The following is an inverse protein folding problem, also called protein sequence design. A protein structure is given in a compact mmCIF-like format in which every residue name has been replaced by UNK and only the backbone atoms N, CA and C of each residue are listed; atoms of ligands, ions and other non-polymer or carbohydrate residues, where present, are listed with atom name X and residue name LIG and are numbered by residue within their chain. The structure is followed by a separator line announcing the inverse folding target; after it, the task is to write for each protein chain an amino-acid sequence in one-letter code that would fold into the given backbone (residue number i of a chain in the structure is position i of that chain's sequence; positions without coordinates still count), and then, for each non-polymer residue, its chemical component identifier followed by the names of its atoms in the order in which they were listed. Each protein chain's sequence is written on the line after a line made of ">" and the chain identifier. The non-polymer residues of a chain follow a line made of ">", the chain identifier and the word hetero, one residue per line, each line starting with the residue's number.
data_IF_250287968494
#
_entry.id   IF_250287968494
#
_cell.length_a   1.000
_cell.length_b   1.000
_cell.length_c   1.000
_cell.angle_alpha   90.00
_cell.angle_beta   90.00
_cell.angle_gamma   90.00
#
_symmetry.space_group_name_H-M   'P 1'
#
loop_
_entity.id
_entity.type
_entity.pdbx_description
1 polymer ?
#
# COMPACT_ATOMS: atom_id res chain seq x y z
N UNK A 1 18.37 -8.33 3.51
CA UNK A 1 18.80 -7.28 2.19
C UNK A 1 17.23 -6.46 2.24
N UNK A 2 17.66 -5.30 2.36
CA UNK A 2 16.56 -4.25 2.06
C UNK A 2 16.50 -3.26 0.92
N UNK A 3 15.64 -3.14 0.12
CA UNK A 3 15.87 -2.48 -0.83
C UNK A 3 14.64 -1.04 -1.17
N UNK A 4 14.87 0.31 -1.23
CA UNK A 4 14.16 1.32 -1.34
C UNK A 4 13.98 1.77 -2.50
N UNK A 5 12.56 1.97 -2.81
CA UNK A 5 11.79 2.51 -3.57
C UNK A 5 11.07 3.68 -3.88
N UNK A 6 11.43 4.52 -4.38
CA UNK A 6 11.34 6.12 -5.06
C UNK A 6 10.19 6.60 -6.43
N UNK A 7 9.23 5.43 -6.01
CA UNK A 7 8.27 5.70 -6.86
C UNK A 7 8.09 4.15 -8.42
N UNK A 8 7.59 4.19 -9.20
CA UNK A 8 7.59 3.30 -10.35
C UNK A 8 6.64 1.85 -10.05
N UNK A 9 7.21 1.23 -10.91
CA UNK A 9 6.53 -0.13 -10.99
C UNK A 9 7.24 -1.01 -10.02
N UNK A 10 7.52 -1.59 -9.50
CA UNK A 10 8.02 -3.06 -9.52
C UNK A 10 7.20 -4.31 -9.64
N UNK A 11 7.47 -5.21 -10.73
CA UNK A 11 6.69 -5.96 -11.40
C UNK A 11 7.67 -7.42 -11.07
N UNK A 12 9.13 -7.14 -11.32
CA UNK A 12 10.20 -8.57 -10.48
C UNK A 12 9.80 -8.61 -9.06
N UNK A 13 10.24 -10.35 -8.81
CA UNK A 13 10.30 -10.66 -7.97
C UNK A 13 11.30 -10.09 -7.17
N UNK A 14 11.44 -9.52 -6.22
CA UNK A 14 12.36 -9.35 -5.10
C UNK A 14 12.35 -10.34 -3.62
N UNK A 15 13.55 -10.36 -3.49
CA UNK A 15 13.85 -11.61 -2.27
C UNK A 15 14.18 -10.08 -1.37
N UNK A 16 13.62 -9.82 -0.58
CA UNK A 16 14.29 -9.11 1.38
C UNK A 16 12.90 -8.56 1.19
N UNK A 17 13.17 -7.10 2.22
CA UNK A 17 11.94 -6.30 2.80
C UNK A 17 12.39 -5.11 1.86
N UNK A 18 11.48 -4.55 1.13
CA UNK A 18 10.98 -3.30 0.41
C UNK A 18 10.77 -1.81 1.40
N UNK A 19 11.03 -1.27 0.95
CA UNK A 19 10.62 0.48 1.86
C UNK A 19 10.26 1.46 0.54
N UNK A 20 9.12 1.55 0.57
CA UNK A 20 8.47 2.86 -0.33
C UNK A 20 8.63 3.66 0.29
N UNK A 21 9.27 4.98 -0.41
CA UNK A 21 9.33 6.33 0.28
C UNK A 21 9.08 7.89 -0.92
N UNK A 22 9.06 8.19 -0.43
CA UNK A 22 8.59 9.62 -1.39
C UNK A 22 7.28 9.54 -2.12
N UNK A 23 7.48 10.88 -2.67
CA UNK A 23 6.04 11.52 -3.03
C UNK A 23 5.86 10.72 -4.62
N UNK A 24 6.38 9.78 -5.39
CA UNK A 24 5.65 9.12 -6.55
C UNK A 24 5.10 8.20 -6.04
N UNK A 25 3.72 7.84 -6.40
CA UNK A 25 2.79 6.15 -6.71
C UNK A 25 4.20 5.42 -7.11
N UNK A 26 3.66 4.26 -6.35
CA UNK A 26 4.68 3.03 -6.31
C UNK A 26 3.95 1.92 -6.66
N UNK A 27 3.66 1.36 -8.02
CA UNK A 27 2.71 0.28 -8.00
C UNK A 27 3.70 -0.95 -7.65
N UNK A 28 3.25 -2.00 -7.29
CA UNK A 28 3.43 -3.53 -6.71
C UNK A 28 3.09 -4.75 -7.57
N UNK A 29 3.59 -5.08 -8.40
CA UNK A 29 2.67 -6.01 -9.10
C UNK A 29 3.47 -7.47 -9.22
N UNK A 30 4.85 -7.30 -8.75
CA UNK A 30 5.61 -8.55 -8.56
C UNK A 30 5.45 -9.50 -7.16
N UNK A 31 6.33 -9.95 -6.80
CA UNK A 31 6.52 -10.69 -5.71
C UNK A 31 7.11 -10.44 -4.28
N UNK A 32 6.93 -10.47 -3.38
CA UNK A 32 8.28 -9.44 -2.09
C UNK A 32 8.12 -10.44 -1.50
N UNK A 33 9.16 -11.29 -1.44
CA UNK A 33 9.76 -12.32 -0.51
C UNK A 33 10.48 -12.02 0.61
N UNK A 34 9.87 -10.74 1.67
CA UNK A 34 9.40 -9.67 2.97
C UNK A 34 8.63 -9.54 3.30
N UNK A 35 8.87 -8.19 4.18
CA UNK A 35 8.04 -7.12 4.40
C UNK A 35 7.93 -6.25 3.80
N UNK A 36 7.06 -5.24 3.17
CA UNK A 36 6.83 -4.22 2.98
C UNK A 36 6.78 -2.81 3.46
N UNK A 37 7.10 -1.63 3.72
CA UNK A 37 6.78 -0.74 4.65
C UNK A 37 6.89 0.38 3.19
N UNK A 38 5.64 1.10 3.59
CA UNK A 38 5.35 2.35 3.17
C UNK A 38 4.85 3.83 3.77
N UNK A 39 6.05 4.58 3.61
CA UNK A 39 5.89 5.59 4.53
C UNK A 39 6.34 6.76 3.64
N UNK A 40 6.36 8.16 4.59
CA UNK A 40 7.47 9.41 4.05
C UNK A 40 6.01 10.17 2.63
N UNK A 41 4.88 10.63 3.61
CA UNK A 41 3.87 10.53 2.36
C UNK A 41 3.97 9.71 0.73
N UNK A 42 4.14 8.76 1.36
CA UNK A 42 4.34 7.96 -0.27
C UNK A 42 3.08 7.08 -0.35
N UNK A 43 2.38 6.74 -1.79
CA UNK A 43 2.01 5.77 -2.13
C UNK A 43 2.16 4.16 -2.63
N UNK A 44 1.67 3.32 -1.74
CA UNK A 44 2.04 2.06 -2.37
C UNK A 44 0.69 1.63 -2.72
N UNK A 45 0.43 1.13 -4.00
CA UNK A 45 -0.60 0.19 -4.40
C UNK A 45 0.06 -1.37 -4.90
N UNK A 46 -0.24 -2.36 -4.17
CA UNK A 46 0.19 -3.39 -3.64
C UNK A 46 -1.06 -4.33 -4.34
N UNK A 47 -0.61 -4.95 -5.90
CA UNK A 47 -1.30 -5.69 -6.79
C UNK A 47 -0.91 -7.11 -6.93
N UNK A 48 0.31 -7.33 -6.69
CA UNK A 48 0.89 -8.63 -6.36
C UNK A 48 0.93 -9.28 -4.60
N UNK A 49 1.96 -10.24 -4.65
CA UNK A 49 2.27 -10.98 -3.23
C UNK A 49 3.33 -10.52 -2.62
N UNK A 50 3.18 -10.24 -1.05
CA UNK A 50 3.81 -9.57 -0.31
C UNK A 50 3.49 -10.96 0.60
N UNK A 51 4.99 -11.74 0.98
CA UNK A 51 5.06 -13.07 1.62
C UNK A 51 5.68 -12.79 2.87
N UNK A 52 5.77 -11.46 3.46
CA UNK A 52 6.08 -11.09 4.68
C UNK A 52 4.80 -10.45 5.40
N UNK A 53 5.35 -9.21 6.04
CA UNK A 53 4.17 -8.60 6.62
C UNK A 53 3.91 -7.31 5.72
N UNK A 54 2.93 -6.44 5.84
CA UNK A 54 2.49 -4.91 5.08
C UNK A 54 2.65 -4.11 6.35
N UNK A 55 3.31 -2.98 6.43
CA UNK A 55 3.62 -1.78 7.06
C UNK A 55 2.98 -0.50 6.49
N UNK A 56 1.87 0.19 6.79
CA UNK A 56 1.33 1.83 6.85
C UNK A 56 2.13 2.45 7.55
N UNK A 57 3.21 2.89 7.81
CA UNK A 57 3.72 4.12 8.49
C UNK A 57 3.70 5.31 8.73
N UNK A 58 3.60 6.04 9.38
CA UNK A 58 3.53 7.53 9.07
C UNK A 58 3.63 8.19 8.30
N UNK A 59 2.29 9.06 7.84
CA UNK A 59 1.99 9.93 6.35
C UNK A 59 2.37 8.84 4.95
N UNK A 60 2.58 7.64 5.11
CA UNK A 60 2.26 6.15 3.98
C UNK A 60 1.08 6.12 3.51
N UNK A 61 0.43 5.41 2.45
CA UNK A 61 -0.74 4.97 2.17
C UNK A 61 -0.39 3.92 1.42
N UNK A 62 -0.58 2.24 1.80
CA UNK A 62 -0.49 1.27 1.75
C UNK A 62 -1.82 1.05 1.02
N UNK A 63 -2.42 0.31 -0.27
CA UNK A 63 -3.51 0.32 -1.05
C UNK A 63 -3.04 -1.49 -1.66
N UNK A 64 -3.66 -2.36 -0.61
CA UNK A 64 -3.92 -3.83 -0.69
C UNK A 64 -4.91 -4.22 -1.61
N UNK A 65 -4.89 -4.61 -2.68
CA UNK A 65 -5.46 -5.11 -4.12
C UNK A 65 -4.94 -7.00 -3.95
N UNK A 66 -3.67 -7.15 -3.69
CA UNK A 66 -3.29 -8.70 -3.68
C UNK A 66 -3.34 -9.09 -2.96
N UNK A 67 -2.41 -9.89 -2.35
CA UNK A 67 -1.86 -10.85 -0.88
C UNK A 67 -1.14 -10.65 -0.26
N UNK A 68 -1.33 -10.32 1.56
CA UNK A 68 0.01 -10.25 2.46
C UNK A 68 -0.82 -12.10 3.13
N UNK A 69 0.61 -12.64 2.98
CA UNK A 69 0.55 -14.11 3.60
C UNK A 69 0.77 -14.00 5.26
N UNK A 70 1.44 -13.10 5.67
CA UNK A 70 1.69 -12.64 7.13
C UNK A 70 0.42 -11.42 7.58
N UNK A 71 0.72 -10.55 8.56
CA UNK A 71 0.13 -9.29 8.92
C UNK A 71 0.16 -8.21 8.10
N UNK A 72 -1.24 -7.28 8.43
CA UNK A 72 -1.17 -5.68 7.54
C UNK A 72 -1.26 -4.91 8.95
N UNK A 73 -0.66 -3.88 9.08
CA UNK A 73 -0.20 -2.96 10.07
C UNK A 73 -0.28 -1.42 9.75
N UNK A 74 -1.13 -0.93 10.63
CA UNK A 74 -1.29 0.38 9.97
C UNK A 74 -0.76 1.07 11.05
N UNK A 75 0.61 2.04 11.42
CA UNK A 75 0.80 2.60 12.70
C UNK A 75 1.38 4.10 11.76
N UNK A 76 -0.07 4.49 11.99
CA UNK A 76 -0.12 6.17 11.84
C UNK A 76 0.01 6.06 10.65
N UNK A 77 -0.19 5.40 9.85
CA UNK A 77 -0.17 5.35 8.12
C UNK A 77 -1.88 5.46 7.95
N UNK A 78 -2.04 5.11 6.22
CA UNK A 78 -3.79 4.97 5.59
C UNK A 78 -3.20 3.21 5.30
N UNK A 79 -3.88 2.26 5.38
CA UNK A 79 -3.96 1.30 5.20
C UNK A 79 -5.63 0.52 4.42
N UNK A 80 -5.63 0.39 2.99
CA UNK A 80 -6.79 0.26 2.72
C UNK A 80 -6.43 -1.62 2.05
N UNK A 81 -7.82 -2.39 2.16
CA UNK A 81 -7.56 -3.31 2.09
C UNK A 81 -8.60 -3.92 1.22
N UNK A 82 -7.91 -4.29 -0.17
CA UNK A 82 -9.17 -4.23 -1.17
C UNK A 82 -9.27 -5.86 -1.53
N UNK A 83 -7.81 -6.97 -1.01
CA UNK A 83 -7.59 -8.30 -1.24
C UNK A 83 -7.35 -8.70 0.03
N UNK A 84 -6.42 -9.76 -0.06
CA UNK A 84 -6.61 -10.77 1.09
C UNK A 84 -5.34 -10.29 2.26
N UNK A 85 -6.01 -10.56 3.53
CA UNK A 85 -4.77 -10.78 4.42
C UNK A 85 -4.74 -12.11 5.42
N UNK A 86 -3.43 -12.80 5.28
CA UNK A 86 -3.64 -14.30 5.66
C UNK A 86 -3.64 -14.37 7.47
N UNK A 87 -2.90 -13.39 7.76
CA UNK A 87 -2.72 -12.79 9.34
C UNK A 87 -3.58 -11.59 9.77
N UNK A 88 -3.39 -11.19 10.60
CA UNK A 88 -4.09 -10.12 11.19
C UNK A 88 -3.91 -8.84 10.50
N UNK A 89 -5.25 -8.35 10.59
CA UNK A 89 -4.99 -6.83 10.26
C UNK A 89 -5.07 -5.55 11.74
N UNK A 90 -4.11 -5.25 12.07
CA UNK A 90 -3.54 -4.21 13.41
C UNK A 90 -3.80 -2.70 12.86
N UNK A 91 -4.74 -1.76 13.34
CA UNK A 91 -4.22 -0.44 13.89
C UNK A 91 -3.50 0.06 14.90
N UNK A 92 -3.00 0.62 14.59
CA UNK A 92 -1.93 1.26 15.90
C UNK A 92 -1.64 2.26 15.72
N UNK A 93 -2.95 3.34 15.65
CA UNK A 93 -3.29 4.98 14.85
C UNK A 93 -3.17 5.50 14.04
N UNK A 94 -3.22 4.76 13.02
CA UNK A 94 -3.49 5.07 11.90
C UNK A 94 -5.10 5.11 10.74
N UNK A 95 -5.06 4.92 10.01
CA UNK A 95 -6.65 4.40 9.21
C UNK A 95 -6.49 3.37 8.48
N UNK A 96 -7.27 2.53 8.72
CA UNK A 96 -7.63 1.21 8.03
C UNK A 96 -8.88 0.91 7.54
N UNK A 97 -9.00 0.74 6.04
CA UNK A 97 -10.35 0.80 5.07
C UNK A 97 -10.20 -0.77 4.98
N UNK A 98 -11.46 -1.38 5.24
CA UNK A 98 -11.38 -2.82 4.81
C UNK A 98 -12.51 -3.08 3.63
N UNK A 99 -12.22 -3.25 2.53
CA UNK A 99 -13.13 -3.37 1.44
C UNK A 99 -14.29 -4.62 1.80
N UNK A 100 -15.75 -4.20 1.59
CA UNK A 100 -16.50 -5.92 1.46
C UNK A 100 -15.87 -7.16 0.85
N UNK A 101 -15.85 -6.84 -0.06
CA UNK A 101 -14.97 -7.97 -1.07
C UNK A 101 -13.45 -8.54 -0.79
N UNK A 102 -13.12 -8.00 0.35
CA UNK A 102 -11.87 -8.21 1.05
C UNK A 102 -11.55 -9.23 1.96
N UNK A 103 -10.81 -10.09 2.13
CA UNK A 103 -10.51 -11.30 3.07
C UNK A 103 -9.62 -11.36 3.98
N UNK A 104 -9.87 -11.21 5.05
CA UNK A 104 -9.18 -11.44 6.33
C UNK A 104 -9.01 -12.75 6.87
N UNK A 105 -8.11 -13.60 6.89
CA UNK A 105 -8.38 -14.78 7.51
C UNK A 105 -7.82 -14.79 9.39
N UNK A 106 -6.88 -13.93 9.62
CA UNK A 106 -6.81 -13.64 11.24
C UNK A 106 -7.49 -12.68 11.74
N UNK A 107 -7.16 -11.83 12.65
CA UNK A 107 -7.75 -11.18 13.55
C UNK A 107 -7.74 -9.57 13.20
N UNK A 108 -8.60 -9.13 12.84
CA UNK A 108 -8.70 -7.25 12.53
C UNK A 108 -8.82 -6.95 14.31
N UNK A 109 -7.23 -6.06 14.31
CA UNK A 109 -7.41 -5.50 15.83
C UNK A 109 -7.23 -4.01 15.85
N UNK A 110 -7.84 -3.33 16.48
CA UNK A 110 -8.26 -1.66 16.54
C UNK A 110 -9.18 -1.06 15.75
N UNK A 111 -9.32 0.11 15.29
CA UNK A 111 -10.23 0.38 14.58
C UNK A 111 -10.09 0.57 13.32
N UNK A 112 -11.64 0.32 12.59
CA UNK A 112 -10.65 0.61 11.18
C UNK A 112 -12.51 1.71 10.55
N UNK A 113 -12.20 2.30 9.29
CA UNK A 113 -13.08 2.72 8.85
C UNK A 113 -14.08 2.09 7.92
N UNK A 114 -15.55 2.39 8.00
CA UNK A 114 -16.42 1.65 7.01
C UNK A 114 -16.55 2.44 5.42
N UNK A 115 -15.83 3.68 5.48
CA UNK A 115 -15.70 4.14 4.00
C UNK A 115 -14.06 4.06 3.52
N UNK A 116 -14.16 4.13 2.14
CA UNK A 116 -12.88 4.34 1.95
C UNK A 116 -11.97 5.45 2.06
N UNK A 117 -10.78 5.42 1.95
CA UNK A 117 -9.78 6.45 2.68
C UNK A 117 -10.01 7.60 1.19
N UNK A 118 -9.77 8.70 1.40
CA UNK A 118 -10.03 9.94 0.45
C UNK A 118 -9.08 9.42 -0.51
N UNK A 119 -8.84 9.25 -1.52
CA UNK A 119 -7.62 8.84 -2.52
C UNK A 119 -6.63 10.01 -2.56
N UNK A 120 -5.28 10.12 -1.88
CA UNK A 120 -4.87 10.87 -1.90
C UNK A 120 -4.87 12.17 -2.48
N UNK A 121 -5.04 13.29 -2.52
CA UNK A 121 -5.53 14.43 -3.16
C UNK A 121 -4.59 13.92 -4.82
N UNK A 122 -5.47 14.52 -5.95
CA UNK A 122 -4.71 14.02 -7.07
C UNK A 122 -3.63 15.22 -6.97
N UNK A 123 -2.07 15.54 -6.70
CA UNK A 123 -1.23 16.54 -7.38
C UNK A 123 -2.33 17.30 -9.40
N UNK A 124 -2.33 18.36 -8.89
CA UNK A 124 -3.46 18.87 -9.86
C UNK A 124 -2.84 18.50 -11.52
N UNK A 125 -3.79 17.87 -12.13
CA UNK A 125 -3.29 16.95 -13.33
C UNK A 125 -2.91 18.51 -14.08
N UNK A 126 -1.52 18.26 -14.32
CA UNK A 126 -1.26 19.14 -15.43
C UNK A 126 -1.82 18.93 -16.67
N UNK A 127 -2.48 20.01 -17.20
CA UNK A 127 -3.24 19.83 -18.44
C UNK A 127 -2.85 18.96 -19.47
N UNK A 128 -3.54 18.04 -20.40
CA UNK A 128 -3.25 17.58 -21.72
C UNK A 128 -2.37 18.80 -22.39
N UNK A 129 -1.44 19.57 -22.70
CA UNK A 129 -0.93 20.46 -23.63
C UNK A 129 -1.61 20.52 -25.33
N UNK A 130 -2.75 21.42 -25.74
CA UNK A 130 -3.62 20.88 -26.68
C UNK A 130 -1.81 20.90 -27.58
N UNK A 131 -1.84 19.72 -28.71
CA UNK A 131 -1.23 19.68 -29.57
C UNK A 131 -1.28 21.15 -30.63
N UNK A 132 -0.22 22.29 -30.96
CA UNK A 132 -0.24 23.32 -31.67
C UNK A 132 -1.05 23.30 -33.30
N UNK A 133 -2.01 23.76 -33.46
CA UNK A 133 -2.51 24.13 -34.75
C UNK A 133 -1.86 24.43 -35.78
N UNK A 134 -2.08 23.09 -36.99
CA UNK A 134 -1.19 23.61 -38.26
C UNK A 134 -2.23 23.46 -39.18
#
# INVERSE_FOLDING_TARGET
>A
MVRIFRGGVLDERFEGSVVVIGPRPTQMTGLVRGDLFVRDQSTCEVIGMVSGNLLAERTGKAILKGMVAKSAKATGGDLEVYGMVVGDVVNEGGRIYIDKGSLVKGKVIGAVSDTPLPPPAPAPAAKPAAPPSG
#
